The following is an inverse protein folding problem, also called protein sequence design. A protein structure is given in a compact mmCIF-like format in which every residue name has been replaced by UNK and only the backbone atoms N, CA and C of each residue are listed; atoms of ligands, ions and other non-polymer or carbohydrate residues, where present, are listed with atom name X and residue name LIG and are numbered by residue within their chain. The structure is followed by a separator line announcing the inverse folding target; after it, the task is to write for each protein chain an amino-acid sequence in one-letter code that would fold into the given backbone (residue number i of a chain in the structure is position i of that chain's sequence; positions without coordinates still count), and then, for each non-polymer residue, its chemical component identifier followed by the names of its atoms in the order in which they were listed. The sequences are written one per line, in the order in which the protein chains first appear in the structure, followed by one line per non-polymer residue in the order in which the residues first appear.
data_IF_928055165049
#
_entry.id   IF_928055165049
#
_cell.length_a   1.000
_cell.length_b   1.000
_cell.length_c   1.000
_cell.angle_alpha   90.00
_cell.angle_beta   90.00
_cell.angle_gamma   90.00
#
_symmetry.space_group_name_H-M   'P 1'
#
loop_
_entity.id
_entity.type
_entity.pdbx_description
1 polymer ?
#
# COMPACT_ATOMS: atom_id res chain seq x y z
N UNK A 1 15.04 -25.95 -31.16
CA UNK A 1 15.38 -24.16 -30.97
C UNK A 1 13.50 -23.97 -30.25
N UNK A 2 13.47 -24.24 -28.52
CA UNK A 2 12.70 -23.51 -27.89
C UNK A 2 12.54 -22.06 -27.98
N UNK A 3 11.77 -21.46 -28.45
CA UNK A 3 11.44 -19.88 -28.66
C UNK A 3 11.20 -20.01 -26.82
N UNK A 4 12.15 -18.73 -25.99
CA UNK A 4 11.99 -18.41 -25.02
C UNK A 4 11.26 -17.76 -24.93
N UNK A 5 10.09 -17.42 -23.57
CA UNK A 5 8.82 -17.01 -23.39
C UNK A 5 9.49 -15.32 -24.12
N UNK A 6 8.83 -14.69 -24.84
CA UNK A 6 8.54 -13.54 -25.27
C UNK A 6 8.27 -12.46 -24.10
N UNK A 7 9.40 -12.34 -23.26
CA UNK A 7 8.88 -10.83 -22.39
C UNK A 7 8.08 -9.55 -22.88
N UNK A 8 7.36 -9.26 -22.24
CA UNK A 8 6.55 -7.85 -22.45
C UNK A 8 7.94 -6.67 -22.25
N UNK A 9 7.90 -5.91 -22.99
CA UNK A 9 8.68 -4.83 -22.84
C UNK A 9 7.57 -3.62 -21.93
N UNK A 10 8.04 -3.80 -21.09
CA UNK A 10 7.34 -2.62 -19.56
C UNK A 10 7.76 -0.99 -19.99
N UNK A 11 8.69 -1.03 -20.22
CA UNK A 11 9.47 0.37 -20.22
C UNK A 11 9.73 0.67 -19.34
N UNK A 12 9.96 1.99 -19.12
CA UNK A 12 10.28 3.19 -18.08
C UNK A 12 8.77 3.02 -17.11
N UNK A 13 8.72 2.85 -16.19
CA UNK A 13 7.50 2.71 -15.17
C UNK A 13 7.95 3.66 -13.87
N UNK A 14 6.96 4.73 -13.92
CA UNK A 14 6.78 5.76 -12.68
C UNK A 14 6.04 5.12 -11.50
N UNK A 15 6.60 5.21 -10.18
CA UNK A 15 6.08 4.96 -8.86
C UNK A 15 6.24 6.26 -8.49
N UNK A 16 5.11 7.25 -8.18
CA UNK A 16 4.19 8.04 -7.85
C UNK A 16 3.54 8.03 -6.24
N UNK A 17 4.32 8.42 -5.42
CA UNK A 17 4.13 8.37 -3.70
C UNK A 17 3.21 9.42 -3.36
N UNK A 18 1.86 9.19 -2.75
CA UNK A 18 1.18 10.17 -1.77
C UNK A 18 2.01 10.13 -0.30
N UNK A 19 2.36 11.36 0.09
CA UNK A 19 3.47 11.20 1.37
C UNK A 19 5.01 10.73 0.91
N UNK A 20 5.67 11.42 -0.09
CA UNK A 20 6.71 10.99 -0.72
C UNK A 20 7.98 11.23 0.54
N UNK A 21 7.85 11.95 0.83
CA UNK A 21 8.60 12.67 2.33
C UNK A 21 8.68 11.40 3.42
N UNK A 22 7.25 11.04 3.41
CA UNK A 22 7.27 9.93 4.91
C UNK A 22 8.41 8.80 5.06
N UNK A 23 8.29 7.97 6.16
CA UNK A 23 9.57 7.32 6.52
C UNK A 23 9.14 5.53 5.27
N UNK A 24 8.15 5.63 5.04
CA UNK A 24 7.81 4.11 4.17
C UNK A 24 8.27 4.47 2.42
N UNK A 25 7.67 5.65 1.91
CA UNK A 25 7.87 6.37 0.61
C UNK A 25 9.98 6.14 1.10
N UNK A 26 10.19 6.79 1.31
CA UNK A 26 12.23 7.45 2.04
C UNK A 26 12.62 5.63 2.04
N UNK A 27 12.11 4.77 2.95
CA UNK A 27 12.94 3.89 2.58
C UNK A 27 12.33 2.97 1.68
N UNK A 28 11.75 2.84 0.55
CA UNK A 28 11.31 2.84 -0.76
C UNK A 28 12.09 3.22 -1.58
N UNK A 29 12.40 4.85 -1.87
CA UNK A 29 13.03 4.78 -3.07
C UNK A 29 14.76 4.55 -2.40
N UNK A 30 15.13 4.81 -1.04
CA UNK A 30 16.15 3.88 -1.27
C UNK A 30 16.14 2.45 -1.26
N UNK A 31 15.45 1.82 -0.50
CA UNK A 31 15.96 0.16 -1.37
C UNK A 31 15.86 0.19 -2.42
N UNK A 32 14.84 0.63 -3.48
CA UNK A 32 14.96 0.49 -4.83
C UNK A 32 16.18 0.95 -5.25
N UNK A 33 16.65 2.16 -5.11
CA UNK A 33 17.61 2.76 -5.43
C UNK A 33 19.43 1.81 -5.03
N UNK A 34 19.19 1.14 -4.14
CA UNK A 34 20.48 0.36 -3.27
C UNK A 34 20.28 -1.08 -4.30
N UNK A 35 19.21 -1.41 -4.47
CA UNK A 35 18.88 -3.01 -5.31
C UNK A 35 19.35 -2.92 -6.86
N UNK A 36 18.79 -1.63 -7.11
CA UNK A 36 18.96 -1.41 -8.54
C UNK A 36 20.41 -1.31 -9.20
N UNK A 37 21.27 -0.44 -8.03
CA UNK A 37 22.65 -0.31 -7.95
C UNK A 37 23.49 -1.36 -7.62
N UNK A 38 23.01 -2.87 -7.21
CA UNK A 38 23.53 -3.97 -6.53
C UNK A 38 24.11 -3.49 -5.32
N UNK A 39 23.56 -2.65 -4.44
CA UNK A 39 24.55 -2.55 -3.31
C UNK A 39 23.57 -3.27 -2.14
N UNK A 40 22.13 -4.13 -2.43
CA UNK A 40 21.68 -4.59 -1.55
C UNK A 40 20.71 -5.86 -2.71
N UNK A 41 20.98 -7.15 -1.54
CA UNK A 41 19.77 -8.10 -2.47
C UNK A 41 18.28 -7.52 -2.18
N UNK A 42 17.31 -8.04 -2.78
CA UNK A 42 16.10 -7.65 -2.84
C UNK A 42 15.08 -8.26 -1.98
N UNK A 43 16.37 -8.96 -0.75
CA UNK A 43 15.28 -9.68 0.54
C UNK A 43 14.16 -8.96 0.92
N UNK A 44 13.22 -9.82 1.20
CA UNK A 44 11.68 -8.96 1.53
C UNK A 44 10.73 -8.70 0.66
N UNK A 45 11.39 -8.57 -0.82
CA UNK A 45 10.74 -8.39 -2.18
C UNK A 45 9.59 -10.46 -2.11
N UNK A 46 8.45 -10.03 -2.34
CA UNK A 46 7.45 -11.27 -2.88
C UNK A 46 7.83 -11.75 -4.37
N UNK A 47 8.10 -10.72 -4.81
CA UNK A 47 7.65 -10.96 -6.00
C UNK A 47 9.64 -11.53 -6.87
N UNK A 48 10.21 -11.16 -5.80
CA UNK A 48 11.72 -11.96 -6.26
C UNK A 48 11.74 -13.64 -5.50
N UNK A 49 10.54 -14.05 -5.21
CA UNK A 49 10.66 -15.84 -4.74
C UNK A 49 10.50 -16.68 -6.29
N UNK A 50 11.41 -17.89 -5.94
CA UNK A 50 11.22 -19.18 -7.23
C UNK A 50 9.71 -19.12 -7.85
N UNK A 51 8.75 -19.10 -6.90
CA UNK A 51 6.98 -19.23 -7.44
C UNK A 51 6.98 -18.21 -8.64
N UNK A 52 7.52 -16.98 -8.58
CA UNK A 52 7.01 -15.85 -9.17
C UNK A 52 8.30 -16.00 -10.66
N UNK A 53 9.01 -16.81 -10.78
CA UNK A 53 10.18 -17.24 -11.95
C UNK A 53 9.23 -17.89 -13.36
N UNK A 54 9.95 -16.83 -14.34
CA UNK A 54 8.65 -16.61 -15.18
C UNK A 54 7.79 -15.29 -15.43
N UNK A 55 7.19 -15.54 -14.03
CA UNK A 55 6.25 -14.08 -14.15
C UNK A 55 6.93 -12.53 -15.02
N UNK A 56 6.21 -12.11 -15.53
CA UNK A 56 6.63 -10.86 -16.90
C UNK A 56 6.64 -9.84 -15.62
N UNK A 57 7.43 -9.25 -15.02
CA UNK A 57 7.48 -8.19 -14.19
C UNK A 57 8.25 -7.53 -14.66
N UNK A 58 8.22 -6.12 -14.37
CA UNK A 58 9.35 -4.78 -14.44
C UNK A 58 10.57 -5.18 -13.62
N UNK A 59 11.95 -4.51 -14.19
CA UNK A 59 12.75 -4.93 -13.26
C UNK A 59 12.90 -3.19 -12.43
N UNK A 60 13.51 -3.76 -11.16
CA UNK A 60 13.97 -2.27 -9.97
C UNK A 60 14.55 -1.04 -10.89
N UNK A 61 15.65 -1.72 -12.16
CA UNK A 61 15.96 -0.32 -12.89
C UNK A 61 15.24 0.22 -13.58
N UNK A 62 13.87 -0.38 -13.78
CA UNK A 62 13.17 0.51 -14.75
C UNK A 62 12.12 1.44 -13.52
N UNK A 63 12.20 1.39 -12.98
CA UNK A 63 11.22 2.31 -11.69
C UNK A 63 11.78 3.98 -11.84
N UNK A 64 11.10 4.86 -11.87
CA UNK A 64 11.69 6.10 -11.71
C UNK A 64 10.49 6.76 -10.53
N UNK A 65 11.34 7.47 -8.99
CA UNK A 65 10.49 8.11 -8.60
C UNK A 65 9.82 9.21 -8.32
N UNK A 66 8.67 9.49 -7.87
CA UNK A 66 7.94 11.01 -7.80
C UNK A 66 7.06 11.06 -7.05
N UNK A 67 6.10 12.02 -6.76
CA UNK A 67 4.92 11.61 -6.03
C UNK A 67 4.80 13.38 -5.41
N UNK A 68 3.89 13.43 -4.40
CA UNK A 68 3.30 14.42 -3.53
C UNK A 68 3.59 14.49 -2.26
N UNK A 69 3.68 15.47 -1.45
CA UNK A 69 3.83 15.66 -0.41
C UNK A 69 3.75 17.27 0.28
N UNK A 70 3.39 17.22 1.87
CA UNK A 70 2.96 18.83 1.87
C UNK A 70 4.15 18.91 3.13
N UNK A 71 5.12 17.92 3.36
CA UNK A 71 5.98 18.44 4.23
C UNK A 71 7.50 19.06 3.16
N UNK A 72 7.94 20.05 4.06
CA UNK A 72 9.20 20.65 3.47
C UNK A 72 10.22 19.75 3.62
N UNK A 73 10.51 18.68 4.24
CA UNK A 73 11.34 17.98 4.71
C UNK A 73 11.80 16.99 3.70
N UNK A 74 13.01 17.10 3.06
CA UNK A 74 12.99 16.71 2.06
C UNK A 74 13.71 14.92 2.06
N UNK A 75 13.29 14.00 0.82
CA UNK A 75 13.33 12.49 1.24
C UNK A 75 15.18 12.07 2.13
N UNK A 76 15.94 13.46 1.90
CA UNK A 76 17.35 13.04 2.31
C UNK A 76 17.27 13.31 3.75
N UNK A 77 17.07 14.72 4.17
CA UNK A 77 16.73 14.78 5.90
C UNK A 77 15.85 13.85 6.50
N UNK A 78 14.85 13.28 5.55
CA UNK A 78 14.20 12.16 6.57
C UNK A 78 14.82 10.88 6.81
N UNK A 79 15.50 10.45 5.69
CA UNK A 79 16.57 9.23 5.77
C UNK A 79 17.97 9.70 6.91
N UNK A 80 18.34 10.57 6.80
CA UNK A 80 19.20 10.98 8.17
C UNK A 80 18.48 10.86 9.08
N UNK A 81 17.42 11.17 9.65
CA UNK A 81 17.02 10.69 10.53
C UNK A 81 16.70 9.22 11.00
N UNK A 82 16.29 8.70 9.39
CA UNK A 82 15.82 7.13 10.05
C UNK A 82 17.16 6.62 10.31
N UNK A 83 18.21 7.03 9.55
CA UNK A 83 19.77 6.49 9.70
C UNK A 83 20.01 6.78 11.73
N UNK A 84 19.51 8.31 12.13
CA UNK A 84 20.50 8.43 13.64
C UNK A 84 19.37 7.34 14.51
N UNK A 85 18.33 6.88 14.18
CA UNK A 85 17.33 5.83 14.96
C UNK A 85 17.56 4.96 14.74
N UNK A 86 18.79 3.92 14.04
CA UNK A 86 18.86 2.69 13.60
C UNK A 86 18.07 2.13 12.62
N UNK A 87 17.54 2.71 12.38
CA UNK A 87 16.38 1.94 10.96
C UNK A 87 17.31 1.66 9.67
N UNK A 88 17.90 2.61 9.38
CA UNK A 88 18.63 2.95 8.20
C UNK A 88 19.98 2.57 8.08
N UNK A 89 20.70 1.55 7.53
CA UNK A 89 22.09 1.49 7.83
C UNK A 89 23.15 2.59 6.93
N UNK A 90 23.61 3.72 7.74
CA UNK A 90 24.40 4.23 7.00
C UNK A 90 25.13 4.30 5.63
N UNK A 91 26.18 2.99 5.19
CA UNK A 91 26.47 3.00 4.27
C UNK A 91 26.38 2.95 3.17
N UNK A 92 24.58 2.34 3.29
CA UNK A 92 23.71 2.03 1.54
C UNK A 92 23.16 3.61 1.64
N UNK A 93 22.44 4.79 3.27
CA UNK A 93 22.16 5.77 2.35
C UNK A 93 23.27 6.38 2.01
N UNK A 94 24.55 6.80 2.40
CA UNK A 94 25.73 7.38 1.65
C UNK A 94 25.71 6.86 0.38
N UNK A 95 25.81 5.55 -0.23
CA UNK A 95 25.94 5.47 -1.36
C UNK A 95 24.70 5.63 -2.44
N UNK A 96 23.80 6.26 -1.82
CA UNK A 96 22.42 5.86 -3.01
C UNK A 96 21.92 7.74 -2.35
N UNK A 97 22.61 8.34 -1.51
CA UNK A 97 21.72 9.61 -1.42
C UNK A 97 21.37 10.32 -2.55
N UNK A 98 22.50 10.50 -4.00
CA UNK A 98 22.09 11.68 -4.67
C UNK A 98 20.63 10.80 -5.62
N UNK A 99 20.26 9.46 -5.45
CA UNK A 99 19.14 8.88 -5.92
C UNK A 99 17.97 9.50 -5.52
N UNK A 100 17.82 9.22 -3.97
CA UNK A 100 16.90 10.31 -3.14
C UNK A 100 16.72 11.92 -3.64
N UNK A 101 17.95 12.38 -3.52
CA UNK A 101 17.94 13.89 -3.92
C UNK A 101 17.08 14.18 -5.68
N UNK A 102 17.60 12.79 -6.34
CA UNK A 102 16.87 12.98 -7.72
C UNK A 102 15.55 13.28 -7.49
N UNK A 103 15.11 11.76 -6.64
CA UNK A 103 14.20 11.66 -6.63
C UNK A 103 12.83 12.77 -5.53
N UNK A 104 13.47 13.04 -4.89
CA UNK A 104 12.74 14.46 -4.63
C UNK A 104 12.59 15.83 -4.85
N UNK A 105 13.65 16.01 -6.02
CA UNK A 105 13.29 16.79 -7.10
C UNK A 105 12.11 16.97 -7.91
N UNK A 106 11.47 15.82 -7.90
CA UNK A 106 10.47 15.45 -8.73
C UNK A 106 9.01 15.26 -7.49
N UNK A 107 8.89 15.51 -6.17
CA UNK A 107 8.08 15.58 -5.42
C UNK A 107 7.40 16.66 -5.78
N UNK A 108 6.37 16.95 -5.77
CA UNK A 108 5.24 18.13 -6.39
C UNK A 108 4.27 18.28 -5.01
N UNK A 109 4.10 19.86 -4.58
CA UNK A 109 3.36 20.02 -3.29
C UNK A 109 1.89 18.97 -3.67
N UNK A 110 1.33 18.51 -2.63
CA UNK A 110 -0.08 17.74 -2.45
C UNK A 110 -1.03 18.13 -2.53
N UNK A 111 -2.01 18.19 -1.92
CA UNK A 111 -3.44 18.73 -1.44
C UNK A 111 -3.57 18.95 0.46
N UNK A 112 -3.36 19.85 0.84
CA UNK A 112 -3.27 20.42 2.16
C UNK A 112 -4.82 21.13 2.41
N UNK A 113 -5.47 20.40 3.00
CA UNK A 113 -6.87 21.17 3.49
C UNK A 113 -6.85 22.21 4.27
N UNK A 114 -5.86 22.23 4.84
CA UNK A 114 -5.83 23.92 5.30
C UNK A 114 -5.57 25.21 4.80
N UNK A 115 -5.18 24.84 3.02
CA UNK A 115 -4.84 25.48 2.70
C UNK A 115 -6.28 26.56 1.58
N UNK A 116 -6.87 27.14 1.63
CA UNK A 116 -8.18 27.76 1.45
C UNK A 116 -8.36 28.26 -0.19
N UNK A 117 -7.16 28.01 -0.91
CA UNK A 117 -7.02 28.94 -2.35
C UNK A 117 -7.96 27.92 -3.74
N UNK A 118 -8.23 26.93 -3.56
CA UNK A 118 -8.85 26.09 -5.01
C UNK A 118 -10.24 25.43 -4.38
N UNK A 119 -10.91 24.94 -5.85
CA UNK A 119 -11.67 24.03 -5.03
C UNK A 119 -11.36 22.49 -5.20
N UNK A 120 -11.92 21.51 -4.96
CA UNK A 120 -11.61 20.08 -4.45
C UNK A 120 -11.13 19.59 -5.85
N UNK A 121 -12.36 19.96 -7.10
CA UNK A 121 -12.10 19.58 -8.12
C UNK A 121 -10.79 19.73 -9.19
N UNK A 122 -10.32 21.47 -8.71
CA UNK A 122 -9.10 22.31 -9.16
C UNK A 122 -7.80 21.22 -9.12
N UNK A 123 -7.82 21.30 -7.11
CA UNK A 123 -6.91 20.40 -6.77
C UNK A 123 -6.68 19.08 -7.16
N UNK A 124 -7.81 18.38 -7.81
CA UNK A 124 -7.29 16.85 -8.35
C UNK A 124 -7.50 17.00 -9.54
N UNK A 125 -7.64 18.01 -10.57
CA UNK A 125 -6.85 18.05 -11.75
C UNK A 125 -5.45 19.16 -11.44
N UNK A 126 -5.03 19.55 -10.59
CA UNK A 126 -3.42 19.93 -10.69
C UNK A 126 -2.64 18.50 -10.03
N UNK A 127 -3.37 18.09 -9.34
CA UNK A 127 -2.51 16.74 -9.03
C UNK A 127 -2.42 15.57 -10.41
N UNK A 128 -3.63 15.84 -10.60
CA UNK A 128 -3.87 14.39 -12.30
C UNK A 128 -2.66 15.13 -13.05
N UNK A 129 -2.69 16.36 -13.00
CA UNK A 129 -1.65 17.15 -14.20
C UNK A 129 0.01 17.04 -14.14
N UNK A 130 0.28 16.61 -12.19
CA UNK A 130 1.44 16.86 -11.84
C UNK A 130 1.68 15.18 -12.26
N UNK A 131 0.99 13.87 -11.94
CA UNK A 131 0.67 12.56 -12.90
C UNK A 131 1.24 12.82 -13.95
N UNK A 132 0.52 13.66 -14.72
CA UNK A 132 0.72 13.24 -16.26
C UNK A 132 1.75 13.98 -16.94
N UNK A 133 2.72 14.55 -16.07
CA UNK A 133 3.37 16.09 -17.05
C UNK A 133 4.79 14.81 -16.05
N UNK A 134 4.68 14.17 -15.49
CA UNK A 134 6.08 13.43 -14.71
C UNK A 134 5.95 12.22 -15.67
N UNK A 135 4.75 11.72 -15.65
CA UNK A 135 4.57 10.41 -17.76
C UNK A 135 5.39 10.53 -18.29
N UNK A 136 5.35 12.44 -19.02
CA UNK A 136 5.62 12.92 -20.44
C UNK A 136 7.19 13.10 -19.92
N UNK A 137 7.42 13.81 -19.30
CA UNK A 137 8.81 14.17 -19.04
C UNK A 137 9.82 13.31 -19.01
N UNK A 138 9.63 12.02 -18.29
CA UNK A 138 10.10 10.87 -18.00
C UNK A 138 10.13 9.96 -19.32
N UNK A 139 9.16 10.04 -20.67
CA UNK A 139 8.86 8.90 -20.86
C UNK A 139 8.90 7.68 -20.43
N UNK A 140 8.16 7.99 -19.82
CA UNK A 140 7.29 6.48 -18.84
C UNK A 140 6.10 5.50 -19.92
N UNK A 141 5.92 4.49 -19.34
CA UNK A 141 4.55 3.46 -19.98
C UNK A 141 3.53 4.01 -19.39
N UNK A 142 3.85 4.18 -18.11
CA UNK A 142 2.47 3.92 -16.95
C UNK A 142 2.97 4.65 -15.92
N UNK A 143 2.39 5.37 -14.50
CA UNK A 143 2.33 5.42 -13.94
C UNK A 143 1.73 5.14 -12.36
N UNK A 144 2.18 4.15 -11.52
CA UNK A 144 1.29 3.31 -10.43
C UNK A 144 1.61 4.25 -9.49
N UNK A 145 0.05 4.57 -8.95
CA UNK A 145 0.16 6.10 -7.94
C UNK A 145 0.04 5.15 -6.25
N UNK A 146 1.03 5.09 -5.37
CA UNK A 146 1.11 4.32 -4.24
C UNK A 146 0.57 5.32 -2.64
N UNK A 147 -0.39 5.45 -2.20
CA UNK A 147 -0.29 6.17 -0.93
C UNK A 147 -0.29 5.53 0.28
N UNK A 148 0.97 6.45 0.54
CA UNK A 148 1.36 5.87 1.63
C UNK A 148 1.59 6.93 3.09
N UNK A 149 0.92 7.78 2.94
CA UNK A 149 0.44 9.40 3.69
C UNK A 149 0.45 8.31 5.04
N UNK A 150 0.05 9.65 6.06
CA UNK A 150 -0.57 9.54 6.89
C UNK A 150 -2.12 9.50 7.28
N UNK A 151 -2.15 8.41 8.36
CA UNK A 151 -3.77 7.73 8.17
C UNK A 151 -4.10 8.83 8.54
N UNK A 152 -5.74 9.36 7.54
CA UNK A 152 -7.01 9.91 7.99
C UNK A 152 -7.88 9.02 8.72
N UNK A 153 -8.33 9.76 9.86
CA UNK A 153 -9.71 9.20 10.30
C UNK A 153 -10.95 9.13 9.68
N UNK A 154 -12.11 8.16 9.92
CA UNK A 154 -12.66 8.05 9.25
C UNK A 154 -13.81 8.97 8.81
N UNK A 155 -14.29 8.81 7.99
CA UNK A 155 -15.47 10.67 7.44
C UNK A 155 -16.60 9.84 7.45
N UNK A 156 -17.21 10.44 7.86
CA UNK A 156 -19.21 10.24 7.97
C UNK A 156 -19.30 9.89 6.14
N UNK A 157 -20.22 8.92 5.94
CA UNK A 157 -21.00 8.71 4.61
C UNK A 157 -22.24 10.32 4.65
N UNK A 158 -21.77 10.86 3.43
CA UNK A 158 -22.59 11.64 2.56
C UNK A 158 -23.13 11.28 1.18
N UNK A 159 -24.73 12.32 1.04
CA UNK A 159 -25.62 10.96 -0.04
C UNK A 159 -24.34 11.26 -1.64
N UNK A 160 -23.76 12.95 -1.78
CA UNK A 160 -22.01 12.59 -2.58
C UNK A 160 -21.69 11.49 -2.86
N UNK A 161 -21.02 10.87 -1.80
CA UNK A 161 -20.48 9.44 -1.84
C UNK A 161 -21.12 8.80 -2.91
N UNK A 162 -22.38 8.21 -3.29
CA UNK A 162 -23.19 7.51 -3.84
C UNK A 162 -23.68 8.18 -5.31
N UNK A 163 -23.46 9.23 -5.48
CA UNK A 163 -24.01 9.48 -6.64
C UNK A 163 -22.76 10.31 -7.18
N UNK A 164 -22.45 10.19 -8.52
CA UNK A 164 -21.39 10.64 -9.36
C UNK A 164 -21.77 12.16 -9.62
N UNK A 165 -22.94 12.54 -9.98
CA UNK A 165 -23.64 14.09 -10.37
C UNK A 165 -23.41 14.75 -9.07
N UNK A 166 -23.56 14.57 -7.95
CA UNK A 166 -24.21 15.33 -6.53
C UNK A 166 -22.27 15.06 -6.44
N UNK A 167 -21.41 14.34 -6.33
CA UNK A 167 -20.13 14.24 -6.04
C UNK A 167 -19.46 15.67 -6.97
N UNK A 168 -19.42 15.32 -8.19
CA UNK A 168 -18.54 16.40 -8.87
C UNK A 168 -19.34 17.70 -9.58
N UNK A 169 -20.26 17.71 -8.57
CA UNK A 169 -20.99 19.18 -8.55
C UNK A 169 -20.89 19.82 -7.30
N UNK A 170 -20.64 18.60 -6.29
CA UNK A 170 -19.57 19.57 -5.13
C UNK A 170 -18.52 19.68 -4.87
N UNK A 171 -17.53 18.92 -5.57
CA UNK A 171 -16.07 19.37 -5.92
C UNK A 171 -15.77 20.57 -6.46
N UNK A 172 -16.79 21.10 -7.26
CA UNK A 172 -16.47 22.59 -7.85
C UNK A 172 -16.30 23.71 -7.51
N UNK A 173 -17.83 23.53 -5.67
CA UNK A 173 -18.24 24.30 -5.11
C UNK A 173 -16.91 24.60 -4.20
N UNK A 174 -16.04 25.73 -4.37
CA UNK A 174 -14.92 25.86 -3.05
C UNK A 174 -15.27 26.03 -2.00
N UNK A 175 -16.52 26.49 -1.74
CA UNK A 175 -17.30 26.33 -0.68
C UNK A 175 -17.38 25.28 0.55
N UNK A 176 -17.45 24.20 -0.74
CA UNK A 176 -17.78 22.49 0.32
C UNK A 176 -16.41 21.79 0.45
N UNK A 177 -16.11 21.29 0.97
CA UNK A 177 -15.00 20.14 1.31
C UNK A 177 -15.93 18.62 1.79
N UNK A 178 -15.81 17.85 0.88
CA UNK A 178 -16.81 16.97 0.94
C UNK A 178 -15.69 15.69 0.65
N UNK A 179 -14.41 15.70 0.02
CA UNK A 179 -13.62 14.13 0.04
C UNK A 179 -12.62 14.57 0.96
N UNK A 180 -12.54 13.59 1.35
CA UNK A 180 -11.00 13.76 2.53
C UNK A 180 -9.86 13.78 1.61
N UNK A 181 -8.51 13.88 2.26
CA UNK A 181 -7.25 14.40 1.21
C UNK A 181 -6.61 12.66 0.41
N UNK A 182 -7.32 11.98 1.25
CA UNK A 182 -6.64 10.50 0.44
C UNK A 182 -7.67 10.43 -0.72
N UNK A 183 -9.06 10.33 -0.81
CA UNK A 183 -10.22 10.52 -1.59
C UNK A 183 -9.63 11.71 -3.03
N UNK A 184 -9.25 12.72 -2.83
CA UNK A 184 -8.51 14.23 -3.35
C UNK A 184 -7.92 13.08 -4.27
N UNK A 185 -6.72 12.85 -3.58
CA UNK A 185 -5.27 11.95 -4.27
C UNK A 185 -5.87 10.86 -5.19
N UNK A 186 -6.63 9.92 -4.23
CA UNK A 186 -7.19 8.91 -5.35
C UNK A 186 -8.01 9.37 -6.91
N UNK A 187 -8.29 10.29 -6.61
CA UNK A 187 -9.28 10.77 -7.85
C UNK A 187 -8.46 11.46 -9.04
N UNK A 188 -7.13 12.03 -8.33
CA UNK A 188 -6.61 12.50 -9.25
C UNK A 188 -5.85 11.48 -10.27
N UNK A 189 -5.62 10.15 -9.36
CA UNK A 189 -4.97 9.19 -9.60
C UNK A 189 -5.81 8.83 -10.77
N UNK A 190 -7.03 8.54 -11.09
CA UNK A 190 -8.31 8.12 -11.58
C UNK A 190 -8.05 8.99 -12.97
N UNK A 191 -8.32 10.32 -12.65
CA UNK A 191 -8.38 11.70 -13.79
C UNK A 191 -6.94 11.17 -14.41
N UNK A 192 -6.03 11.19 -13.93
CA UNK A 192 -4.67 10.71 -14.74
C UNK A 192 -4.66 9.10 -15.42
N UNK A 193 -5.69 8.57 -15.20
CA UNK A 193 -5.80 6.87 -16.20
C UNK A 193 -4.34 6.25 -15.29
N UNK A 194 -4.24 6.41 -13.98
CA UNK A 194 -2.81 5.94 -13.64
C UNK A 194 -3.40 4.83 -12.37
N UNK A 195 -3.16 3.30 -12.98
CA UNK A 195 -3.42 2.30 -11.38
C UNK A 195 -3.06 2.97 -10.03
N UNK A 196 -3.50 2.87 -8.79
CA UNK A 196 -3.91 3.15 -8.11
C UNK A 196 -4.21 2.26 -6.40
N UNK A 197 -3.08 2.17 -5.76
CA UNK A 197 -2.92 1.65 -4.37
C UNK A 197 -3.08 2.42 -3.08
N UNK A 198 -4.07 2.04 -2.44
CA UNK A 198 -4.34 2.64 -0.96
C UNK A 198 -3.24 1.54 -0.12
N UNK A 199 -2.45 2.00 0.36
CA UNK A 199 -1.34 1.33 1.74
C UNK A 199 -1.98 2.09 2.96
N UNK A 200 -2.59 2.49 3.07
CA UNK A 200 -3.10 3.11 4.54
C UNK A 200 -4.73 2.64 4.87
N UNK A 201 -4.98 2.82 5.85
CA UNK A 201 -7.11 2.60 6.02
C UNK A 201 -7.66 3.47 5.83
N UNK A 202 -6.78 4.67 5.29
CA UNK A 202 -7.62 6.02 4.75
C UNK A 202 -8.83 6.00 3.99
N UNK A 203 -9.86 6.99 3.99
CA UNK A 203 -10.72 6.64 2.83
C UNK A 203 -10.59 6.62 1.64
N UNK A 204 -9.94 7.16 0.97
CA UNK A 204 -9.25 6.48 -0.83
C UNK A 204 -10.39 6.62 -1.74
N UNK A 205 -10.64 5.37 -2.10
CA UNK A 205 -11.74 5.01 -3.35
C UNK A 205 -12.94 4.33 -2.58
N UNK A 206 -12.63 3.63 -1.09
CA UNK A 206 -13.62 3.43 -0.38
C UNK A 206 -14.77 4.67 -0.45
N UNK A 207 -14.93 5.55 -1.44
CA UNK A 207 -16.44 6.49 -1.83
C UNK A 207 -16.73 5.88 -3.38
N UNK A 208 -18.37 5.21 -2.74
CA UNK A 208 -18.56 4.13 -4.07
C UNK A 208 -18.13 4.94 -5.58
N UNK A 209 -18.91 6.16 -5.63
CA UNK A 209 -18.93 6.98 -6.22
C UNK A 209 -17.50 7.46 -7.22
N UNK A 210 -16.36 7.46 -6.65
CA UNK A 210 -15.09 7.35 -7.04
C UNK A 210 -14.37 5.94 -7.46
N UNK A 211 -15.24 5.29 -7.06
CA UNK A 211 -14.42 3.57 -7.25
C UNK A 211 -15.39 3.51 -8.95
N UNK A 212 -16.75 3.86 -8.91
CA UNK A 212 -17.55 3.69 -10.09
C UNK A 212 -16.57 4.59 -11.55
N UNK A 213 -16.20 5.74 -10.87
CA UNK A 213 -15.20 6.37 -11.84
C UNK A 213 -13.89 6.13 -12.08
N UNK A 214 -13.22 4.83 -11.26
CA UNK A 214 -12.05 4.65 -11.30
C UNK A 214 -12.40 2.94 -12.46
N UNK A 215 -13.91 2.69 -12.28
CA UNK A 215 -14.09 1.05 -13.57
C UNK A 215 -14.62 2.15 -14.60
N UNK A 216 -14.85 2.54 -14.59
CA UNK A 216 -15.33 3.53 -15.75
C UNK A 216 -13.86 4.11 -16.38
N UNK A 217 -13.20 4.42 -15.77
CA UNK A 217 -11.92 5.07 -16.16
C UNK A 217 -10.72 4.09 -16.49
N UNK A 218 -10.74 2.79 -16.13
CA UNK A 218 -10.51 1.42 -16.55
C UNK A 218 -9.34 1.21 -15.74
N UNK A 219 -9.29 1.99 -14.92
CA UNK A 219 -7.70 1.76 -13.76
C UNK A 219 -8.34 0.66 -13.30
N UNK A 220 -6.97 -0.42 -12.54
CA UNK A 220 -6.70 -1.62 -11.95
C UNK A 220 -6.25 -0.88 -10.46
N UNK A 221 -6.82 -0.93 -9.67
CA UNK A 221 -6.75 -0.82 -7.76
C UNK A 221 -6.47 -1.67 -6.93
N UNK A 222 -5.76 -1.06 -5.91
CA UNK A 222 -5.88 -2.57 -4.68
C UNK A 222 -5.49 -1.41 -3.65
N UNK A 223 -5.77 -2.47 -2.34
CA UNK A 223 -5.82 -1.75 -1.52
C UNK A 223 -7.00 -2.61 -0.25
N UNK A 224 -6.73 -2.32 1.02
CA UNK A 224 -6.22 -0.98 1.80
C UNK A 224 -5.60 -1.60 2.90
N UNK A 225 -5.17 -0.78 3.46
CA UNK A 225 -3.94 -0.75 4.83
C UNK A 225 -2.76 -1.91 5.01
N UNK A 226 -1.61 -1.79 4.76
CA UNK A 226 -0.53 -2.30 4.76
C UNK A 226 -0.41 -3.72 5.62
N UNK A 227 -0.34 -4.93 5.13
CA UNK A 227 -0.01 -5.56 6.09
C UNK A 227 1.06 -6.42 6.66
N UNK A 228 1.83 -5.54 7.68
CA UNK A 228 3.66 -5.86 7.80
C UNK A 228 3.90 -6.93 9.02
N UNK A 229 2.92 -6.70 9.69
CA UNK A 229 3.40 -6.83 11.08
C UNK A 229 2.77 -8.05 11.91
N UNK A 230 2.00 -7.15 13.24
CA UNK A 230 1.25 -8.62 14.21
C UNK A 230 -0.23 -8.95 13.05
N UNK A 231 -0.94 -8.31 11.96
CA UNK A 231 -2.47 -8.41 11.54
C UNK A 231 -1.44 -9.72 10.09
N UNK A 232 -0.45 -9.68 9.51
CA UNK A 232 0.05 -10.27 9.27
C UNK A 232 -0.03 -11.69 10.14
N UNK A 233 1.01 -12.16 10.93
CA UNK A 233 0.97 -13.39 12.30
C UNK A 233 -0.04 -13.70 12.39
N UNK A 234 -1.12 -12.78 12.60
CA UNK A 234 -2.29 -13.43 13.17
C UNK A 234 -3.53 -13.97 11.76
N UNK A 235 -3.13 -13.72 10.44
CA UNK A 235 -3.39 -13.83 9.04
C UNK A 235 -3.06 -15.51 8.95
N UNK A 236 -1.64 -15.66 9.82
CA UNK A 236 -0.97 -17.03 9.40
C UNK A 236 -1.53 -17.73 10.69
N UNK A 237 -1.84 -17.34 11.83
CA UNK A 237 -1.82 -18.31 13.09
C UNK A 237 -3.23 -18.69 13.15
N UNK A 238 -4.18 -17.79 13.06
CA UNK A 238 -6.03 -17.88 13.16
C UNK A 238 -6.19 -19.06 12.39
N UNK A 239 -5.68 -19.06 11.10
CA UNK A 239 -6.46 -20.57 10.13
C UNK A 239 -5.25 -21.65 10.59
N UNK A 240 -4.77 -21.26 11.30
CA UNK A 240 -3.67 -22.75 11.23
C UNK A 240 -4.09 -22.98 12.77
N UNK A 241 -4.60 -22.65 13.40
CA UNK A 241 -5.39 -23.12 15.05
C UNK A 241 -6.77 -24.02 14.30
N UNK A 242 -7.40 -22.81 13.84
CA UNK A 242 -8.88 -23.69 13.15
C UNK A 242 -8.66 -24.59 12.32
N UNK A 243 -7.68 -25.14 11.47
CA UNK A 243 -7.33 -26.02 10.57
C UNK A 243 -7.10 -27.40 11.42
N UNK A 244 -6.88 -27.69 12.56
CA UNK A 244 -6.18 -28.11 13.68
C UNK A 244 -7.50 -28.11 14.54
N UNK A 245 -8.50 -28.21 14.02
CA UNK A 245 -9.69 -27.98 15.12
C UNK A 245 -9.80 -26.96 16.44
N UNK A 246 -8.85 -26.73 16.78
CA UNK A 246 -8.63 -25.99 17.73
C UNK A 246 -9.77 -24.53 17.75
N UNK A 247 -9.69 -24.69 19.03
CA UNK A 247 -11.45 -23.47 19.19
C UNK A 247 -10.33 -22.14 19.69
N UNK A 248 -10.11 -21.35 19.48
CA UNK A 248 -10.07 -19.80 19.56
C UNK A 248 -10.80 -19.18 20.76
N UNK A 249 -10.80 -19.28 22.10
CA UNK A 249 -11.44 -18.63 22.76
C UNK A 249 -11.38 -16.94 23.26
N UNK A 250 -10.25 -16.65 23.02
CA UNK A 250 -10.02 -14.93 22.80
C UNK A 250 -8.30 -15.06 22.70
N UNK A 251 -8.16 -13.64 21.84
CA UNK A 251 -6.72 -12.95 21.43
C UNK A 251 -6.88 -11.86 22.07
N UNK A 252 -6.05 -11.43 22.88
CA UNK A 252 -6.05 -10.02 23.23
C UNK A 252 -4.72 -9.85 22.59
N UNK A 253 -4.17 -8.51 22.05
CA UNK A 253 -3.37 -7.93 21.65
C UNK A 253 -3.10 -6.37 22.09
N UNK A 254 -1.83 -6.07 22.00
CA UNK A 254 -1.46 -4.67 21.89
C UNK A 254 -0.11 -4.40 21.10
N UNK A 255 -0.45 -2.71 20.41
CA UNK A 255 0.26 -2.64 19.91
C UNK A 255 1.27 -1.33 20.46
N UNK A 256 2.41 -1.30 20.98
CA UNK A 256 3.22 -0.24 21.10
C UNK A 256 3.76 0.56 20.37
N UNK A 257 4.13 1.68 20.08
CA UNK A 257 4.44 2.35 18.35
C UNK A 257 4.92 3.82 19.11
N UNK A 258 6.47 4.17 18.53
CA UNK A 258 6.76 5.77 18.82
C UNK A 258 6.60 6.64 17.07
N UNK A 259 7.14 7.58 17.18
CA UNK A 259 7.76 7.92 16.06
C UNK A 259 6.77 8.90 15.22
N UNK A 260 6.93 9.08 14.21
CA UNK A 260 5.59 9.57 13.66
C UNK A 260 4.37 9.26 13.27
N UNK A 261 4.03 7.56 13.04
CA UNK A 261 2.84 6.82 12.93
C UNK A 261 2.34 7.13 14.35
N UNK A 262 3.10 6.91 15.16
CA UNK A 262 2.30 6.75 17.15
C UNK A 262 1.87 8.96 17.16
N UNK A 263 2.58 9.59 16.66
CA UNK A 263 2.22 11.22 16.87
C UNK A 263 0.83 10.98 16.08
N UNK A 264 0.69 10.52 14.63
CA UNK A 264 -0.88 10.25 14.27
C UNK A 264 -2.30 9.73 14.93
N UNK A 265 -1.64 8.47 15.82
CA UNK A 265 -2.26 7.98 16.96
C UNK A 265 -2.51 8.83 18.37
N UNK A 266 -2.36 9.74 17.89
CA UNK A 266 -2.91 10.71 19.35
C UNK A 266 -4.14 11.35 19.11
N UNK A 267 -4.97 10.82 17.98
CA UNK A 267 -6.16 11.49 17.51
C UNK A 267 -6.72 10.07 18.05
N UNK A 268 -7.85 10.22 19.08
CA UNK A 268 -8.70 9.20 19.00
C UNK A 268 -9.79 8.59 17.88
N UNK A 269 -9.86 9.52 16.85
CA UNK A 269 -10.53 8.78 15.79
C UNK A 269 -9.42 8.16 14.99
N UNK A 270 -8.75 8.35 15.05
CA UNK A 270 -7.82 7.89 13.71
C UNK A 270 -7.50 6.36 14.39
N UNK A 271 -7.25 6.23 15.51
CA UNK A 271 -7.43 5.45 16.12
C UNK A 271 -8.40 4.36 16.33
N UNK A 272 -9.59 4.96 16.63
CA UNK A 272 -10.93 3.92 16.25
C UNK A 272 -11.04 3.39 14.85
N UNK A 273 -10.40 3.87 13.84
CA UNK A 273 -10.58 3.25 12.13
C UNK A 273 -9.98 2.34 12.22
N UNK A 274 -8.08 2.56 13.40
CA UNK A 274 -7.35 1.05 12.90
C UNK A 274 -7.69 0.16 13.60
N UNK A 275 -8.33 0.36 14.64
CA UNK A 275 -8.47 -0.97 16.03
C UNK A 275 -10.18 -1.29 15.01
N UNK A 276 -10.82 -0.71 14.56
CA UNK A 276 -12.09 -1.45 13.73
C UNK A 276 -11.84 -2.63 12.48
N UNK A 277 -10.67 -2.01 11.92
CA UNK A 277 -10.43 -2.91 10.47
C UNK A 277 -9.87 -4.41 11.30
N UNK A 278 -8.25 -4.01 12.25
CA UNK A 278 -7.77 -4.79 12.67
C UNK A 278 -8.89 -6.02 13.12
N UNK A 279 -9.84 -5.36 14.30
CA UNK A 279 -10.47 -6.73 15.03
C UNK A 279 -11.73 -7.03 13.68
N UNK A 280 -12.13 -7.04 13.04
CA UNK A 280 -12.69 -7.38 12.03
C UNK A 280 -12.54 -8.42 11.47
N UNK A 281 -11.29 -8.61 10.97
CA UNK A 281 -10.31 -9.63 9.69
C UNK A 281 -10.26 -10.71 11.34
N UNK A 282 -10.08 -10.37 12.12
CA UNK A 282 -9.10 -11.25 13.38
C UNK A 282 -10.94 -12.44 13.97
N UNK A 283 -11.92 -11.37 13.97
CA UNK A 283 -12.96 -12.03 14.96
C UNK A 283 -13.84 -13.05 13.32
N UNK A 284 -13.12 -12.75 12.24
CA UNK A 284 -13.97 -13.47 11.30
C UNK A 284 -12.96 -15.21 11.46
N UNK A 285 -11.70 -14.65 11.04
CA UNK A 285 -10.60 -15.54 11.22
C UNK A 285 -10.62 -16.76 12.58
N UNK A 286 -11.17 -15.88 13.64
CA UNK A 286 -11.37 -17.05 14.72
C UNK A 286 -12.73 -17.84 15.10
N UNK A 287 -14.15 -17.34 14.00
CA UNK A 287 -15.26 -17.64 14.53
C UNK A 287 -15.86 -16.84 15.69
N UNK A 288 -15.67 -15.48 16.05
CA UNK A 288 -16.30 -14.49 16.69
C UNK A 288 -15.27 -14.46 18.21
N UNK A 289 -14.16 -14.98 18.03
CA UNK A 289 -13.64 -15.05 19.58
C UNK A 289 -13.60 -13.53 19.99
N UNK A 290 -13.25 -13.82 21.56
CA UNK A 290 -13.23 -12.10 21.64
C UNK A 290 -11.32 -11.71 21.58
N UNK A 291 -11.54 -10.33 20.99
CA UNK A 291 -10.54 -9.85 20.71
C UNK A 291 -9.82 -8.49 20.93
N UNK A 292 -9.89 -8.04 22.33
CA UNK A 292 -9.53 -7.06 22.77
C UNK A 292 -7.94 -6.32 22.02
N UNK A 293 -8.10 -5.24 21.57
CA UNK A 293 -6.99 -4.65 20.69
C UNK A 293 -6.97 -3.27 21.85
N UNK A 294 -5.48 -3.20 21.60
CA UNK A 294 -4.78 -1.81 22.37
C UNK A 294 -3.68 -1.14 21.75
N UNK A 295 -3.85 -0.16 21.31
CA UNK A 295 -2.27 0.54 20.27
C UNK A 295 -2.59 1.84 21.60
N UNK A 296 -1.19 1.83 21.84
CA UNK A 296 -0.23 3.04 22.49
C UNK A 296 0.96 3.92 22.24
N UNK A 297 0.65 5.02 22.38
CA UNK A 297 1.53 5.79 21.58
C UNK A 297 2.40 5.71 22.81
N UNK A 298 3.93 5.00 22.64
CA UNK A 298 5.42 5.22 23.64
C UNK A 298 6.70 5.52 22.71
N UNK A 299 6.83 6.87 23.36
CA UNK A 299 7.38 7.38 22.71
C UNK A 299 8.63 7.34 22.36
N UNK A 300 9.60 6.74 23.13
CA UNK A 300 10.82 5.92 23.53
C UNK A 300 11.14 4.99 22.51
N UNK A 301 10.24 4.70 21.83
CA UNK A 301 10.17 3.33 21.09
C UNK A 301 10.39 3.89 19.64
N UNK A 302 10.59 5.17 19.54
CA UNK A 302 11.18 5.70 17.93
C UNK A 302 10.28 5.07 17.09
N UNK A 303 11.00 4.65 15.49
CA UNK A 303 10.45 4.09 14.46
C UNK A 303 10.69 2.54 14.66
N UNK A 304 10.00 2.36 15.79
CA UNK A 304 10.27 0.57 16.34
C UNK A 304 8.82 0.43 17.08
N UNK A 305 7.94 -0.71 16.47
CA UNK A 305 6.54 -0.69 16.81
C UNK A 305 6.91 -2.34 17.47
N UNK A 306 6.37 -2.60 18.63
CA UNK A 306 6.13 -3.88 19.76
C UNK A 306 4.83 -4.22 19.37
N UNK A 307 4.33 -5.56 18.86
CA UNK A 307 3.03 -5.75 18.95
C UNK A 307 3.16 -7.28 19.85
N UNK A 308 2.24 -7.66 20.70
CA UNK A 308 2.25 -8.37 21.86
C UNK A 308 0.93 -9.37 21.50
N UNK A 309 0.87 -10.22 21.42
CA UNK A 309 -0.50 -11.03 21.62
C UNK A 309 -0.74 -12.33 22.40
N UNK A 310 -1.82 -12.33 23.22
CA UNK A 310 -1.98 -13.31 24.16
C UNK A 310 -3.51 -14.06 23.69
N UNK A 311 -3.28 -15.53 23.26
CA UNK A 311 -4.55 -16.26 22.70
C UNK A 311 -4.62 -17.71 24.01
N UNK A 312 -5.98 -17.61 24.13
CA UNK A 312 -6.27 -18.73 24.91
C UNK A 312 -7.33 -19.74 23.83
N UNK A 313 -6.73 -20.65 23.92
CA UNK A 313 -7.02 -21.77 23.15
C UNK A 313 -7.71 -23.43 23.64
N UNK A 314 -8.85 -23.85 23.54
CA UNK A 314 -9.49 -24.97 23.88
C UNK A 314 -9.37 -25.92 22.50
N UNK A 315 -9.00 -27.06 23.53
CA UNK A 315 -8.06 -28.13 22.16
C UNK A 315 -9.13 -29.96 23.02
N UNK A 316 -8.75 -30.66 23.04
CA UNK A 316 -9.44 -32.24 23.14
C UNK A 316 -9.63 -32.12 24.48
N UNK A 317 -11.01 -32.80 24.82
CA UNK A 317 -11.29 -33.24 25.97
C UNK A 317 -11.42 -31.76 26.88
N UNK A 318 -11.27 -30.46 25.92
CA UNK A 318 -11.63 -28.76 26.57
C UNK A 318 -10.00 -28.52 27.54
N UNK A 319 -8.99 -29.43 26.93
CA UNK A 319 -7.73 -28.87 27.48
C UNK A 319 -7.38 -27.80 27.29
N UNK A 320 -6.89 -26.41 27.68
CA UNK A 320 -6.81 -25.37 27.54
C UNK A 320 -5.12 -25.20 27.17
N UNK A 321 -5.28 -24.27 25.91
CA UNK A 321 -3.53 -23.79 25.76
C UNK A 321 -3.47 -22.40 25.94
N UNK A 322 -2.30 -21.97 25.83
CA UNK A 322 -1.84 -20.57 25.67
C UNK A 322 -0.73 -20.50 24.73
N UNK A 323 -1.01 -19.47 23.81
CA UNK A 323 0.31 -19.17 22.93
C UNK A 323 0.06 -17.59 23.03
N UNK A 324 1.54 -17.05 23.17
CA UNK A 324 2.40 -15.97 22.99
C UNK A 324 3.13 -15.46 22.12
N UNK A 325 2.87 -14.37 21.22
CA UNK A 325 3.79 -13.90 20.14
C UNK A 325 4.48 -12.29 20.64
N UNK A 326 5.58 -11.99 20.54
CA UNK A 326 5.91 -11.05 20.44
C UNK A 326 6.70 -10.72 18.94
N UNK A 327 6.66 -9.26 18.34
CA UNK A 327 6.86 -8.47 17.13
C UNK A 327 7.49 -7.71 17.53
N UNK A 328 9.08 -7.95 17.17
CA UNK A 328 9.93 -5.98 17.27
C UNK A 328 10.07 -5.93 15.84
N UNK A 329 9.59 -4.84 15.58
CA UNK A 329 10.41 -4.70 13.81
C UNK A 329 10.52 -2.99 13.77
N UNK A 330 10.95 -2.47 12.57
CA UNK A 330 11.09 -1.14 12.21
C UNK A 330 9.53 -1.22 11.42
N UNK A 331 8.63 -0.85 11.38
CA UNK A 331 7.31 -1.04 10.63
C UNK A 331 8.13 -0.49 9.04
N UNK A 332 8.56 0.44 9.33
CA UNK A 332 8.66 0.98 7.84
C UNK A 332 9.62 0.42 6.49
N UNK A 333 10.80 -0.60 7.55
CA UNK A 333 11.51 -1.33 6.92
C UNK A 333 10.54 -2.82 6.15
N UNK A 334 9.36 -3.47 6.72
CA UNK A 334 8.53 -4.10 6.43
C UNK A 334 7.69 -3.78 5.20
N UNK A 335 7.39 -2.30 5.40
CA UNK A 335 6.56 -1.59 4.40
C UNK A 335 7.17 -1.69 2.84
N UNK A 336 8.31 -1.20 3.10
CA UNK A 336 9.36 -0.69 2.60
C UNK A 336 9.45 -1.85 0.66
N UNK A 337 9.52 -2.86 0.97
CA UNK A 337 9.24 -3.94 -0.25
C UNK A 337 7.89 -4.19 -0.63
N UNK A 338 7.07 -4.14 -0.09
CA UNK A 338 5.85 -4.00 -0.51
C UNK A 338 5.41 -2.99 -1.36
N UNK A 339 6.19 -1.78 -1.35
CA UNK A 339 5.65 -0.71 -2.29
C UNK A 339 6.28 -1.11 -3.28
N UNK A 340 7.41 -1.56 -3.36
CA UNK A 340 8.53 -2.11 -4.64
C UNK A 340 7.57 -3.50 -5.25
N UNK A 341 6.95 -4.20 -4.64
CA UNK A 341 6.22 -5.50 -5.15
C UNK A 341 4.90 -5.23 -5.54
N UNK A 342 4.04 -4.04 -5.02
CA UNK A 342 2.96 -3.97 -4.95
C UNK A 342 3.06 -2.53 -7.02
N UNK A 343 3.71 -2.24 -6.77
CA UNK A 343 4.29 -1.34 -8.42
C UNK A 343 4.51 -2.03 -9.13
N UNK A 344 5.63 -3.29 -8.92
CA UNK A 344 5.47 -4.50 -10.24
C UNK A 344 4.33 -4.91 -10.17
N UNK A 345 3.39 -5.41 -9.39
CA UNK A 345 2.37 -6.07 -9.65
C UNK A 345 1.33 -5.45 -10.20
N UNK A 346 1.12 -3.87 -9.76
CA UNK A 346 0.08 -3.32 -10.38
C UNK A 346 0.35 -2.38 -12.22
N UNK A 347 1.69 -2.72 -11.99
CA UNK A 347 2.59 -2.52 -13.49
C UNK A 347 1.94 -3.91 -14.69
N UNK A 348 1.92 -4.94 -14.11
CA UNK A 348 1.41 -6.08 -14.56
C UNK A 348 -0.14 -5.91 -14.62
N UNK A 349 -0.75 -5.42 -14.03
CA UNK A 349 -2.20 -5.61 -13.82
C UNK A 349 -2.64 -4.39 -14.64
N UNK A 350 -1.75 -3.61 -15.08
CA UNK A 350 -2.38 -2.42 -15.78
C UNK A 350 -1.92 -2.82 -17.52
N UNK A 351 -0.83 -3.65 -17.71
CA UNK A 351 -0.52 -4.06 -18.67
C UNK A 351 -1.16 -5.24 -19.61
N UNK A 352 -2.05 -6.02 -18.56
CA UNK A 352 -2.79 -7.16 -18.42
C UNK A 352 -4.55 -6.17 -18.94
N UNK A 353 -4.64 -5.09 -18.47
CA UNK A 353 -5.80 -4.43 -18.71
C UNK A 353 -6.69 -4.50 -18.19
N UNK A 354 -6.45 -5.22 -16.88
CA UNK A 354 -7.24 -5.67 -15.50
C UNK A 354 -7.58 -4.13 -15.09
N UNK A 355 -8.64 -4.38 -14.29
CA UNK A 355 -9.86 -2.79 -14.07
C UNK A 355 -10.25 -2.89 -13.06
N UNK A 356 -11.06 -2.09 -12.03
CA UNK A 356 -11.40 -2.12 -10.68
C UNK A 356 -10.23 -2.91 -9.84
N UNK A 357 -11.43 -3.55 -8.69
CA UNK A 357 -10.34 -3.89 -7.66
C UNK A 357 -9.55 -5.33 -7.90
N UNK A 358 -8.37 -5.78 -7.91
CA UNK A 358 -7.35 -6.42 -7.90
C UNK A 358 -7.38 -7.58 -6.59
N UNK A 359 -8.39 -8.05 -6.57
CA UNK A 359 -8.60 -8.81 -5.83
C UNK A 359 -7.56 -9.75 -4.94
N UNK A 360 -6.88 -9.84 -6.09
CA UNK A 360 -5.76 -11.19 -5.81
C UNK A 360 -4.42 -10.44 -4.87
N UNK A 361 -4.66 -9.30 -4.87
CA UNK A 361 -3.49 -8.46 -4.05
C UNK A 361 -3.75 -8.58 -2.98
N UNK A 362 -4.66 -9.08 -2.08
CA UNK A 362 -4.97 -9.03 -0.86
C UNK A 362 -3.53 -9.60 0.10
N UNK A 363 -3.29 -10.56 -0.66
CA UNK A 363 -1.92 -10.96 0.04
C UNK A 363 -1.49 -9.70 1.33
N UNK A 364 -0.84 -8.25 0.28
CA UNK A 364 -0.73 -7.16 0.66
C UNK A 364 -1.34 -6.12 1.73
N UNK A 365 -2.60 -6.88 2.21
CA UNK A 365 -3.52 -5.53 2.79
C UNK A 365 -4.28 -6.21 3.66
N UNK A 366 -4.25 -5.34 4.79
CA UNK A 366 -5.76 -6.06 6.22
C UNK A 366 -6.64 -6.35 5.60
N UNK A 367 -7.75 -5.45 4.78
CA UNK A 367 -8.46 -4.88 4.82
C UNK A 367 -8.80 -4.76 2.85
N UNK A 368 -8.52 -6.18 2.10
CA UNK A 368 -8.20 -6.45 0.76
C UNK A 368 -9.94 -5.99 -0.07
N UNK A 369 -9.46 -5.01 -1.29
CA UNK A 369 -10.57 -4.52 -1.68
C UNK A 369 -10.94 -5.83 -3.07
N UNK A 370 -12.23 -5.89 -3.03
CA UNK A 370 -12.36 -7.02 -4.44
C UNK A 370 -11.93 -8.20 -3.64
N UNK A 371 -11.84 -8.49 -2.66
CA UNK A 371 -12.20 -10.20 -1.68
C UNK A 371 -12.68 -9.86 -0.10
N UNK A 372 -12.99 -11.33 -0.14
CA UNK A 372 -13.15 -11.27 1.80
C UNK A 372 -12.26 -12.31 2.00
N UNK A 373 -11.49 -12.95 1.35
CA UNK A 373 -10.26 -13.86 1.80
C UNK A 373 -9.36 -13.25 3.18
N UNK A 374 -9.12 -13.66 4.34
CA UNK A 374 -8.15 -13.26 5.19
C UNK A 374 -6.99 -14.18 5.34
N UNK A 375 -7.11 -15.76 5.03
CA UNK A 375 -6.20 -16.30 5.06
C UNK A 375 -4.93 -16.21 4.28
N UNK A 376 -3.52 -16.05 5.23
CA UNK A 376 -2.44 -15.74 4.27
C UNK A 376 -2.21 -16.97 3.52
N UNK A 377 -2.54 -18.51 3.46
CA UNK A 377 -2.09 -19.32 2.77
C UNK A 377 -2.66 -18.67 1.66
N UNK A 378 -4.40 -19.03 1.73
CA UNK A 378 -4.94 -18.53 0.42
C UNK A 378 -5.23 -17.48 -0.59
N UNK A 379 -4.31 -16.43 0.27
CA UNK A 379 -3.92 -15.08 -0.85
C UNK A 379 -2.33 -15.41 -1.02
N UNK A 380 -2.01 -16.38 -0.85
CA UNK A 380 -0.52 -16.92 -0.87
C UNK A 380 -0.97 -17.52 -2.50
N UNK A 381 -1.98 -18.49 -2.55
CA UNK A 381 -2.01 -19.19 -3.71
C UNK A 381 -2.73 -18.16 -4.49
N UNK A 382 -3.91 -17.22 -4.12
CA UNK A 382 -4.57 -16.53 -4.82
C UNK A 382 -3.63 -15.32 -5.99
N UNK A 383 -2.94 -15.06 -5.36
CA UNK A 383 -1.42 -14.26 -5.65
C UNK A 383 -1.04 -14.45 -6.60
N UNK A 384 0.30 -15.76 -6.63
CA UNK A 384 0.35 -16.69 -7.88
C UNK A 384 0.22 -17.03 -8.94
N UNK A 385 -0.81 -17.55 -8.82
CA UNK A 385 -2.18 -18.32 -9.40
C UNK A 385 -2.56 -16.48 -10.38
N UNK A 386 -2.71 -16.11 -9.36
CA UNK A 386 -3.41 -14.54 -10.54
C UNK A 386 -1.45 -13.83 -11.58
N UNK A 387 -0.91 -13.91 -10.87
CA UNK A 387 0.18 -13.38 -11.41
C UNK A 387 0.54 -13.93 -12.82
N UNK A 388 0.65 -15.42 -12.79
CA UNK A 388 1.29 -16.12 -13.83
C UNK A 388 0.17 -15.97 -14.63
N UNK A 389 -1.22 -15.72 -14.55
CA UNK A 389 -2.35 -16.27 -15.31
C UNK A 389 -2.43 -14.61 -16.12
N UNK A 390 -2.17 -13.63 -15.45
CA UNK A 390 -2.18 -12.20 -16.31
C UNK A 390 -0.49 -12.05 -17.05
N UNK A 391 0.54 -12.39 -16.31
CA UNK A 391 1.97 -12.70 -17.21
C UNK A 391 1.54 -13.26 -18.64
N UNK A 392 0.97 -14.11 -18.70
CA UNK A 392 0.74 -15.18 -19.68
C UNK A 392 -0.46 -14.85 -20.97
N UNK A 393 -1.23 -14.09 -20.34
CA UNK A 393 -2.04 -12.67 -21.65
C UNK A 393 -1.43 -11.69 -21.95
N UNK A 394 -0.53 -11.17 -20.95
CA UNK A 394 0.41 -10.01 -21.48
C UNK A 394 1.41 -10.40 -22.93
N UNK A 395 1.43 -11.80 -22.73
CA UNK A 395 2.66 -12.19 -24.10
C UNK A 395 1.66 -12.74 -24.89
N UNK A 396 0.31 -13.17 -24.71
CA UNK A 396 -0.72 -13.26 -25.89
C UNK A 396 -1.01 -12.07 -27.17
N UNK A 397 -1.05 -11.48 -26.14
CA UNK A 397 -1.39 -9.38 -26.65
C UNK A 397 -0.18 -9.01 -27.87
N UNK A 398 0.78 -9.33 -27.61
CA UNK A 398 2.10 -8.80 -28.47
C UNK A 398 2.39 -9.40 -29.90
N UNK A 399 2.22 -10.61 -29.26
CA UNK A 399 2.07 -11.19 -30.75
C UNK A 399 1.23 -11.57 -32.02
N UNK A 400 0.00 -10.33 -31.45
CA UNK A 400 -1.10 -9.95 -32.95
C UNK A 400 -0.70 -8.70 -33.37
N UNK A 401 0.01 -7.93 -32.92
CA UNK A 401 0.59 -6.78 -33.33
C UNK A 401 1.49 -6.61 -34.83
N UNK A 402 2.26 -7.63 -34.88
CA UNK A 402 3.74 -7.98 -36.24
C UNK A 402 2.90 -8.43 -37.17
N UNK A 403 1.56 -8.42 -37.30
CA UNK A 403 1.30 -8.91 -38.56
C UNK A 403 0.59 -8.13 -39.62
N UNK A 404 0.44 -6.96 -39.62
CA UNK A 404 -0.06 -6.08 -40.24
C UNK A 404 0.76 -4.85 -41.06
#
# INVERSE_FOLDING_TARGET
MSAGPTSHDYGKTGIWLIGARGSVATTATMGLAAISAGFADATGCVTEQAVFDGVDLPGFADFVVGGHDISDVSMAKRAEALVESGMLPLHLFESVRSQLVEADQRVRPGYDPRQESESQAEAARRLASDISDFRISHGLSRVIVLDVASTEAPVETVPEFTDIDMLLAALEDPSRSVLPPSSISAYAAVLAGSPYVCFTPSTALNVPALYELAVGSGVPTAGQDGKTGQTWLRSVVAPALSARGLRVLSWAGTNLLGGGDGATLADPRAVSGKLQSKNRGLRELTGGAATPLHIDNVQDLGETKVAWDHINIEGFLGSRLTLQTTWTAFDSMLAAPMVLDLSRLMALAHASGEKGHVGALGFFFKDPWGSNEHSFSRQTDNLVEWAQTMSSSTAAGTGIVDQQ
#
